data_IF_903371345191
#
_entry.id   IF_903371345191
#
_cell.length_a   1.000
_cell.length_b   1.000
_cell.length_c   1.000
_cell.angle_alpha   90.00
_cell.angle_beta   90.00
_cell.angle_gamma   90.00
#
_symmetry.space_group_name_H-M   'P 1'
#
loop_
_entity.id
_entity.type
_entity.pdbx_description
1 polymer ?
#
# COMPACT_ATOMS: atom_id res chain seq x y z
N UNK A 1 -19.60 16.09 -22.41
CA UNK A 1 -17.65 15.75 -21.96
C UNK A 1 -17.38 16.78 -20.23
N UNK A 2 -16.55 16.42 -19.73
CA UNK A 2 -15.65 16.82 -18.91
C UNK A 2 -14.92 17.57 -19.51
N UNK A 3 -14.44 18.30 -19.13
CA UNK A 3 -13.27 19.70 -18.75
C UNK A 3 -12.53 19.53 -17.48
N UNK A 4 -11.56 18.93 -17.22
CA UNK A 4 -10.21 19.04 -16.43
C UNK A 4 -10.65 20.06 -15.58
N UNK A 5 -10.45 20.84 -15.58
CA UNK A 5 -10.11 22.28 -14.66
C UNK A 5 -11.52 22.57 -14.51
N UNK A 6 -12.43 22.76 -14.74
CA UNK A 6 -13.86 22.75 -14.33
C UNK A 6 -14.78 21.72 -13.03
N UNK A 7 -14.11 20.71 -13.64
CA UNK A 7 -14.46 19.82 -12.99
C UNK A 7 -13.61 19.15 -11.39
N UNK A 8 -12.21 19.53 -11.61
CA UNK A 8 -11.27 19.89 -10.44
C UNK A 8 -11.69 20.76 -9.52
N UNK A 9 -12.13 22.35 -10.24
CA UNK A 9 -12.54 23.60 -9.36
C UNK A 9 -13.94 22.87 -8.47
N UNK A 10 -14.83 22.54 -8.90
CA UNK A 10 -15.75 21.98 -8.66
C UNK A 10 -15.99 21.14 -7.14
N UNK A 11 -14.93 19.93 -7.58
CA UNK A 11 -14.25 19.29 -6.55
C UNK A 11 -13.90 19.62 -5.87
N UNK A 12 -12.62 20.21 -5.68
CA UNK A 12 -11.86 21.70 -4.46
C UNK A 12 -13.46 22.45 -3.80
N UNK A 13 -13.72 22.92 -4.72
CA UNK A 13 -15.26 23.58 -3.92
C UNK A 13 -16.12 22.66 -3.04
N UNK A 14 -16.55 21.72 -2.77
CA UNK A 14 -17.09 20.47 -2.72
C UNK A 14 -16.20 20.00 -1.33
N UNK A 15 -14.98 20.43 -1.32
CA UNK A 15 -13.96 19.30 -0.62
C UNK A 15 -13.25 20.08 0.03
N UNK A 16 -13.37 21.31 0.77
CA UNK A 16 -12.47 22.70 1.30
C UNK A 16 -11.21 22.09 2.52
N UNK A 17 -10.50 22.21 2.17
CA UNK A 17 -9.26 21.44 3.60
C UNK A 17 -8.88 20.33 3.43
N UNK A 18 -8.88 19.71 2.04
CA UNK A 18 -8.16 18.45 1.72
C UNK A 18 -7.12 18.09 0.61
N UNK A 19 -6.50 18.96 1.19
CA UNK A 19 -5.74 19.25 -0.21
C UNK A 19 -4.90 17.87 -0.68
N UNK A 20 -4.58 16.67 0.09
CA UNK A 20 -4.38 15.50 -0.42
C UNK A 20 -5.28 14.63 -1.15
N UNK A 21 -6.76 14.67 -0.99
CA UNK A 21 -7.64 14.35 -1.82
C UNK A 21 -7.92 14.81 -2.90
N UNK A 22 -7.60 16.47 -3.37
CA UNK A 22 -7.99 16.84 -4.15
C UNK A 22 -6.21 16.78 -5.06
N UNK A 23 -5.54 16.33 -4.81
CA UNK A 23 -4.26 16.36 -5.13
C UNK A 23 -4.40 14.67 -5.85
N UNK A 24 -4.46 13.41 -5.31
CA UNK A 24 -4.88 12.73 -5.61
C UNK A 24 -5.65 12.12 -6.47
N UNK A 25 -6.91 12.63 -6.43
CA UNK A 25 -8.16 13.43 -7.17
C UNK A 25 -7.77 13.68 -8.62
N UNK A 26 -6.55 14.50 -8.86
CA UNK A 26 -6.44 15.19 -10.04
C UNK A 26 -5.65 14.12 -10.68
N UNK A 27 -4.43 13.32 -10.01
CA UNK A 27 -3.52 13.00 -10.87
C UNK A 27 -4.48 11.23 -11.65
N UNK A 28 -5.25 10.61 -10.78
CA UNK A 28 -6.08 9.71 -11.19
C UNK A 28 -6.96 10.32 -12.39
N UNK A 29 -7.75 11.19 -12.59
CA UNK A 29 -8.95 12.13 -13.17
C UNK A 29 -7.76 12.09 -14.60
N UNK A 30 -6.66 12.67 -14.40
CA UNK A 30 -5.82 13.34 -15.59
C UNK A 30 -5.85 12.44 -16.28
N UNK A 31 -5.25 11.09 -15.86
CA UNK A 31 -5.37 9.61 -16.56
C UNK A 31 -6.48 8.75 -16.95
N UNK A 32 -7.77 9.39 -16.67
CA UNK A 32 -8.70 8.50 -16.99
C UNK A 32 -9.60 9.39 -17.63
N UNK A 33 -9.97 10.87 -17.68
CA UNK A 33 -10.77 11.71 -18.35
C UNK A 33 -10.98 11.30 -20.00
N UNK A 34 -9.72 11.01 -20.55
CA UNK A 34 -10.35 10.81 -21.73
C UNK A 34 -10.98 9.62 -22.44
N UNK A 35 -10.83 8.67 -21.37
CA UNK A 35 -11.52 7.76 -21.46
C UNK A 35 -12.92 7.67 -21.04
N UNK A 36 -12.83 8.50 -20.00
CA UNK A 36 -14.62 8.83 -19.72
C UNK A 36 -15.11 9.51 -20.90
N UNK A 37 -14.26 10.60 -21.45
CA UNK A 37 -15.24 11.18 -22.43
C UNK A 37 -14.76 11.23 -23.85
N UNK A 38 -14.77 9.45 -24.15
CA UNK A 38 -14.27 8.76 -25.60
C UNK A 38 -15.76 7.74 -25.04
N UNK A 39 -16.32 7.60 -23.96
CA UNK A 39 -17.35 6.36 -23.49
C UNK A 39 -18.52 6.99 -23.34
N UNK A 40 -19.67 6.65 -24.34
CA UNK A 40 -20.85 7.56 -23.95
C UNK A 40 -21.70 7.02 -22.80
N UNK A 41 -21.60 6.01 -22.44
CA UNK A 41 -22.26 5.20 -21.01
C UNK A 41 -21.46 5.96 -19.93
N UNK A 42 -19.93 5.93 -19.71
CA UNK A 42 -19.36 6.98 -18.78
C UNK A 42 -19.82 8.07 -18.82
N UNK A 43 -20.05 8.72 -19.37
CA UNK A 43 -21.01 10.05 -19.68
C UNK A 43 -21.95 10.41 -19.11
N UNK A 44 -22.83 9.25 -19.68
CA UNK A 44 -24.53 8.84 -19.15
C UNK A 44 -24.50 8.81 -17.76
N UNK A 45 -23.97 8.01 -17.26
CA UNK A 45 -23.57 7.49 -15.89
C UNK A 45 -22.91 8.46 -14.97
N UNK A 46 -22.53 9.58 -15.40
CA UNK A 46 -21.76 10.65 -14.28
C UNK A 46 -20.75 9.59 -13.69
N UNK A 47 -20.09 9.25 -13.90
CA UNK A 47 -18.88 8.21 -13.75
C UNK A 47 -18.04 8.99 -12.88
N UNK A 48 -17.09 9.95 -13.06
CA UNK A 48 -16.25 10.92 -12.17
C UNK A 48 -17.12 11.78 -11.27
N UNK A 49 -18.23 12.38 -11.52
CA UNK A 49 -18.98 12.56 -10.32
C UNK A 49 -19.22 11.60 -9.43
N UNK A 50 -19.27 10.67 -9.53
CA UNK A 50 -20.19 9.06 -8.97
C UNK A 50 -18.49 8.87 -7.68
N UNK A 51 -17.66 8.38 -9.02
CA UNK A 51 -16.47 7.66 -8.42
C UNK A 51 -15.40 8.63 -7.29
N UNK A 52 -15.87 9.98 -7.09
CA UNK A 52 -14.99 10.79 -6.58
C UNK A 52 -15.72 11.11 -5.28
N UNK A 53 -16.90 10.60 -5.42
CA UNK A 53 -17.98 10.89 -3.85
C UNK A 53 -17.97 9.76 -3.12
N UNK A 54 -17.42 9.40 -2.01
CA UNK A 54 -17.56 8.64 -1.00
C UNK A 54 -18.70 7.85 -0.77
N UNK A 55 -19.11 6.73 -0.89
CA UNK A 55 -20.70 5.88 -0.51
C UNK A 55 -21.09 5.92 0.54
N UNK A 56 -20.51 6.57 1.87
CA UNK A 56 -20.46 6.95 3.45
C UNK A 56 -18.96 7.10 3.99
N UNK A 57 -19.34 8.50 4.48
CA UNK A 57 -18.00 8.74 5.43
C UNK A 57 -18.59 8.69 7.24
N UNK A 58 -18.08 8.45 8.26
CA UNK A 58 -18.58 7.54 9.32
C UNK A 58 -17.80 8.38 10.50
N UNK A 59 -17.98 9.51 11.05
CA UNK A 59 -17.01 10.01 12.30
C UNK A 59 -17.44 9.70 13.57
N UNK A 60 -17.08 9.12 14.71
CA UNK A 60 -17.70 8.94 15.78
C UNK A 60 -16.34 9.28 16.65
N UNK A 61 -16.76 9.14 17.80
CA UNK A 61 -16.27 9.72 19.11
C UNK A 61 -15.61 8.32 19.81
N UNK A 62 -14.30 8.57 20.30
CA UNK A 62 -13.63 7.17 21.25
C UNK A 62 -13.20 7.77 22.27
N UNK A 63 -13.80 7.57 23.30
CA UNK A 63 -13.60 7.82 24.90
C UNK A 63 -13.11 6.63 25.74
N UNK A 64 -11.87 6.57 26.06
CA UNK A 64 -10.98 5.41 26.72
C UNK A 64 -10.15 5.99 28.10
N UNK A 65 -9.91 5.14 28.86
CA UNK A 65 -9.28 5.58 30.04
C UNK A 65 -7.93 5.38 30.16
N UNK A 66 -6.90 6.23 30.28
CA UNK A 66 -4.87 6.02 30.45
C UNK A 66 -4.85 5.27 31.62
N UNK A 67 -3.38 4.82 31.81
CA UNK A 67 -3.46 3.87 32.62
C UNK A 67 -2.98 5.28 34.30
N UNK A 68 -3.28 6.19 34.10
CA UNK A 68 -3.82 6.99 35.47
C UNK A 68 -4.98 7.18 35.63
N UNK A 69 -5.67 6.96 35.00
CA UNK A 69 -7.47 6.81 35.42
C UNK A 69 -8.31 8.04 34.62
N UNK A 70 -7.49 9.01 33.50
CA UNK A 70 -8.00 9.94 32.74
C UNK A 70 -8.76 9.41 32.18
N UNK A 71 -10.11 10.42 31.60
CA UNK A 71 -10.67 9.73 30.83
C UNK A 71 -9.88 10.63 29.29
N UNK A 72 -10.04 10.25 27.89
CA UNK A 72 -8.97 10.29 27.03
C UNK A 72 -10.13 10.35 25.86
N UNK A 73 -10.20 11.44 24.87
CA UNK A 73 -10.94 11.68 23.83
C UNK A 73 -10.46 11.64 22.43
N UNK A 74 -10.36 10.56 21.57
CA UNK A 74 -9.98 10.48 20.39
C UNK A 74 -11.27 10.94 19.06
N UNK A 75 -11.35 10.68 18.06
CA UNK A 75 -12.11 10.84 16.91
C UNK A 75 -11.23 9.54 16.19
N UNK A 76 -12.62 9.05 15.86
CA UNK A 76 -12.25 7.36 14.85
C UNK A 76 -13.06 7.90 13.60
N UNK A 77 -12.56 7.65 12.83
CA UNK A 77 -12.88 7.78 11.00
C UNK A 77 -13.15 6.56 10.29
N UNK A 78 -14.25 6.05 9.51
CA UNK A 78 -14.31 5.08 8.51
C UNK A 78 -15.18 5.80 7.27
N UNK A 79 -14.01 6.12 6.13
CA UNK A 79 -14.99 6.48 4.72
C UNK A 79 -14.80 5.22 3.81
N UNK A 80 -16.11 4.56 3.66
CA UNK A 80 -16.70 3.67 2.61
C UNK A 80 -16.53 4.32 1.31
N UNK A 81 -15.70 4.14 0.68
CA UNK A 81 -15.57 5.02 -0.67
C UNK A 81 -16.00 4.39 -1.79
N UNK A 82 -15.93 2.93 -2.54
CA UNK A 82 -17.10 2.45 -3.41
C UNK A 82 -16.79 1.29 -3.07
N UNK A 83 -18.09 0.10 -3.10
CA UNK A 83 -18.14 -1.14 -2.77
C UNK A 83 -19.07 -1.80 -4.92
N UNK A 84 -18.33 -1.23 -5.49
CA UNK A 84 -18.80 -1.98 -6.88
C UNK A 84 -18.18 -2.97 -7.79
N UNK A 85 -17.20 -3.21 -6.77
CA UNK A 85 -16.51 -4.58 -6.88
C UNK A 85 -16.30 -5.45 -6.01
N UNK A 86 -17.09 -4.96 -5.11
CA UNK A 86 -16.98 -6.03 -3.87
C UNK A 86 -16.52 -5.55 -2.29
N UNK A 87 -16.46 -5.91 -0.73
CA UNK A 87 -16.74 -5.09 0.26
C UNK A 87 -16.12 -4.29 0.55
N UNK A 88 -16.39 -2.86 0.63
CA UNK A 88 -15.04 -1.98 1.20
C UNK A 88 -13.97 -2.62 2.10
N UNK A 89 -12.82 -2.26 1.75
CA UNK A 89 -11.49 -2.35 2.17
C UNK A 89 -10.34 -1.94 1.90
N UNK A 90 -10.19 -1.75 3.35
CA UNK A 90 -8.35 -1.04 3.10
C UNK A 90 -8.58 -0.56 5.03
N UNK A 91 -6.82 -0.56 5.13
CA UNK A 91 -6.40 0.10 6.65
C UNK A 91 -6.94 1.01 7.47
N UNK A 92 -6.65 0.79 8.67
CA UNK A 92 -6.69 1.83 9.50
C UNK A 92 -5.68 2.05 9.46
N UNK A 93 -5.83 3.43 10.12
CA UNK A 93 -4.41 4.49 10.26
C UNK A 93 -4.49 5.29 11.87
N UNK A 94 -3.62 4.73 12.84
CA UNK A 94 -3.56 5.44 14.47
C UNK A 94 -2.39 6.68 14.67
N UNK A 95 -2.74 7.65 14.20
CA UNK A 95 -1.69 8.41 14.49
C UNK A 95 -2.24 9.95 14.26
N UNK A 96 -1.13 10.98 14.79
CA UNK A 96 -2.06 12.26 15.36
C UNK A 96 -2.52 13.50 14.30
N UNK A 97 -1.59 13.08 13.21
CA UNK A 97 -1.91 13.82 12.02
C UNK A 97 -2.91 13.75 11.15
N UNK A 98 -3.92 12.59 11.11
CA UNK A 98 -5.18 12.03 10.34
C UNK A 98 -5.93 12.75 10.27
N UNK A 99 -6.77 13.15 9.36
CA UNK A 99 -7.74 14.31 9.14
C UNK A 99 -8.62 13.44 8.50
N UNK A 100 -9.86 13.42 8.36
CA UNK A 100 -10.72 13.15 7.01
C UNK A 100 -10.19 13.11 5.89
N UNK A 101 -9.71 14.33 5.51
CA UNK A 101 -9.12 14.99 3.65
C UNK A 101 -7.94 13.33 3.99
N UNK A 102 -7.33 12.95 5.12
CA UNK A 102 -6.03 11.59 5.15
C UNK A 102 -7.11 10.89 4.70
N UNK A 103 -8.11 10.43 5.24
CA UNK A 103 -8.93 9.13 4.77
C UNK A 103 -9.97 9.28 3.44
N UNK A 104 -10.22 10.38 2.98
CA UNK A 104 -10.66 10.20 1.65
C UNK A 104 -9.64 9.70 0.81
N UNK A 105 -8.43 10.81 0.75
CA UNK A 105 -7.05 11.03 -0.08
C UNK A 105 -6.60 9.14 0.00
N UNK A 106 -6.73 8.19 1.34
CA UNK A 106 -6.61 6.82 1.31
C UNK A 106 -7.62 6.27 0.52
N UNK A 107 -8.84 6.32 0.79
CA UNK A 107 -10.06 5.85 0.46
C UNK A 107 -9.84 5.41 -0.93
N UNK A 108 -9.97 7.14 -1.93
CA UNK A 108 -9.87 7.05 -2.98
C UNK A 108 -8.81 6.24 -3.69
N UNK A 109 -7.52 6.32 -3.49
CA UNK A 109 -6.87 5.73 -3.97
C UNK A 109 -6.78 4.20 -3.66
N UNK A 110 -7.25 3.85 -2.63
CA UNK A 110 -7.63 2.00 -2.28
C UNK A 110 -8.71 1.72 -3.37
N UNK A 111 -9.90 2.29 -3.82
CA UNK A 111 -10.43 1.51 -5.07
C UNK A 111 -9.52 1.22 -6.33
N UNK A 112 -8.81 1.94 -6.37
CA UNK A 112 -7.70 1.38 -7.59
C UNK A 112 -6.69 0.19 -7.34
N UNK A 113 -6.31 0.30 -6.41
CA UNK A 113 -5.71 -0.65 -5.76
C UNK A 113 -6.06 -1.66 -5.86
N UNK A 114 -7.54 -1.95 -5.31
CA UNK A 114 -7.70 -3.06 -4.70
C UNK A 114 -8.73 -3.60 -6.49
N UNK A 115 -8.80 -2.84 -7.04
CA UNK A 115 -8.90 -3.20 -8.24
C UNK A 115 -8.29 -4.11 -9.25
N UNK A 116 -7.44 -3.62 -9.03
CA UNK A 116 -5.98 -4.22 -10.11
C UNK A 116 -6.24 -5.63 -9.57
N UNK A 117 -5.96 -6.21 -8.33
CA UNK A 117 -5.67 -7.28 -7.97
C UNK A 117 -6.78 -8.50 -8.40
N UNK A 118 -7.75 -8.06 -9.19
CA UNK A 118 -8.59 -9.31 -9.47
C UNK A 118 -9.73 -9.85 -9.06
N UNK A 119 -9.45 -9.58 -7.20
CA UNK A 119 -9.91 -9.82 -6.04
C UNK A 119 -11.19 -9.01 -6.19
N UNK A 120 -12.32 -9.48 -5.35
CA UNK A 120 -13.50 -8.58 -4.86
C UNK A 120 -13.60 -7.72 -3.96
N UNK A 121 -12.75 -6.78 -4.40
CA UNK A 121 -12.31 -5.89 -2.78
C UNK A 121 -13.07 -4.17 -3.64
N UNK A 122 -13.60 -3.88 -2.78
CA UNK A 122 -14.07 -2.36 -3.30
C UNK A 122 -12.61 -1.47 -2.29
N UNK A 123 -13.24 0.32 -1.98
CA UNK A 123 -12.16 1.01 -1.37
C UNK A 123 -12.65 1.68 -0.31
N UNK A 124 -12.14 1.32 0.96
CA UNK A 124 -11.81 2.12 2.08
C UNK A 124 -11.28 2.63 2.68
N UNK A 125 -11.40 3.35 3.77
CA UNK A 125 -10.14 3.74 4.85
C UNK A 125 -10.45 3.87 5.94
N UNK A 126 -9.76 4.34 7.41
CA UNK A 126 -10.39 4.63 8.21
C UNK A 126 -9.20 4.91 9.26
N UNK A 127 -9.70 5.30 10.35
CA UNK A 127 -8.57 5.23 11.91
C UNK A 127 -8.77 6.48 12.61
N UNK A 128 -8.00 7.09 13.16
CA UNK A 128 -8.09 7.34 14.99
C UNK A 128 -7.12 8.53 14.83
N UNK A 129 -7.03 9.53 15.57
CA UNK A 129 -5.73 10.80 15.67
C UNK A 129 -5.12 10.32 17.14
N UNK A 130 -5.59 9.01 17.57
CA UNK A 130 -5.21 8.64 18.31
C UNK A 130 -3.45 7.90 18.33
N UNK A 131 -2.61 8.02 18.89
CA UNK A 131 -1.03 7.81 18.81
C UNK A 131 -0.80 5.97 19.20
N UNK A 132 -0.90 5.17 19.22
CA UNK A 132 -0.27 4.02 20.10
C UNK A 132 1.05 4.39 20.81
N UNK A 133 2.06 4.89 20.10
CA UNK A 133 3.56 5.26 20.19
C UNK A 133 3.60 5.51 22.08
N UNK A 134 4.41 5.00 22.61
CA UNK A 134 4.63 5.29 23.77
C UNK A 134 3.68 4.63 24.92
N UNK A 135 2.46 4.61 24.78
CA UNK A 135 1.30 3.70 25.17
C UNK A 135 1.66 2.14 25.48
N UNK A 136 0.88 1.84 26.68
CA UNK A 136 0.99 0.79 27.20
C UNK A 136 0.12 -0.09 26.72
N UNK A 137 0.53 -1.64 26.48
CA UNK A 137 -0.66 -2.57 25.93
C UNK A 137 -2.33 -2.62 26.60
N UNK A 138 -2.17 -2.35 27.72
CA UNK A 138 -3.51 -1.92 28.58
C UNK A 138 -3.99 -0.99 27.74
N UNK A 139 -3.46 0.17 27.59
CA UNK A 139 -4.20 1.57 27.08
C UNK A 139 -4.72 1.31 25.52
N UNK A 140 -3.36 0.84 25.10
CA UNK A 140 -3.87 0.23 23.80
C UNK A 140 -5.36 -0.65 23.51
N UNK A 141 -5.24 -1.70 24.59
CA UNK A 141 -6.42 -2.27 24.31
C UNK A 141 -7.41 -1.88 24.71
N UNK A 142 -7.39 -0.93 25.37
CA UNK A 142 -8.82 -0.27 25.97
C UNK A 142 -9.14 1.10 24.60
N UNK A 143 -7.89 1.67 24.38
CA UNK A 143 -8.69 2.35 23.02
C UNK A 143 -8.77 1.42 21.93
N UNK A 144 -8.53 0.14 21.87
CA UNK A 144 -9.09 -0.36 20.55
C UNK A 144 -10.39 -1.13 20.66
N UNK A 145 -10.63 -1.49 22.14
CA UNK A 145 -11.93 -1.64 22.43
C UNK A 145 -13.02 -0.97 22.26
N UNK A 146 -12.21 0.46 22.77
CA UNK A 146 -13.58 1.83 22.38
C UNK A 146 -14.27 2.14 21.31
N UNK A 147 -12.71 1.86 20.36
CA UNK A 147 -13.20 2.74 18.73
C UNK A 147 -13.80 1.41 17.93
N UNK A 148 -13.33 -0.19 18.33
CA UNK A 148 -14.60 -1.54 17.89
C UNK A 148 -16.13 -1.28 18.20
N UNK A 149 -16.00 -0.65 19.46
CA UNK A 149 -17.68 -0.33 19.67
C UNK A 149 -18.42 0.12 18.60
N UNK A 150 -17.65 1.46 18.85
CA UNK A 150 -18.31 1.84 17.67
C UNK A 150 -18.40 1.56 16.32
N UNK A 151 -17.40 1.24 15.76
CA UNK A 151 -16.85 1.20 14.31
C UNK A 151 -17.55 -0.40 13.88
N UNK A 152 -17.71 -0.77 14.84
CA UNK A 152 -18.40 -2.59 14.41
C UNK A 152 -19.93 -2.76 13.96
N UNK A 153 -20.48 -1.27 14.07
CA UNK A 153 -22.10 -1.12 13.54
C UNK A 153 -21.76 -0.99 11.99
N UNK A 154 -20.86 -1.02 11.36
CA UNK A 154 -20.78 -0.33 10.05
C UNK A 154 -19.95 -1.29 9.07
N UNK A 155 -19.04 -2.18 9.78
CA UNK A 155 -18.09 -3.44 9.38
C UNK A 155 -18.60 -4.83 9.71
N UNK A 156 -18.19 -5.44 8.58
CA UNK A 156 -18.60 -7.25 8.36
C UNK A 156 -17.95 -7.76 7.53
N UNK A 157 -17.54 -8.70 7.43
CA UNK A 157 -16.68 -9.85 6.02
C UNK A 157 -17.33 -9.53 5.01
N UNK A 158 -18.44 -8.92 4.51
CA UNK A 158 -19.49 -9.07 3.20
C UNK A 158 -19.56 -7.49 2.83
N UNK A 159 -19.70 -6.74 4.13
CA UNK A 159 -19.46 -5.61 4.25
C UNK A 159 -18.62 -4.03 3.67
N UNK A 160 -17.61 -4.49 4.81
CA UNK A 160 -16.21 -3.29 5.44
C UNK A 160 -15.45 -4.33 6.08
N UNK A 161 -14.04 -4.81 5.18
CA UNK A 161 -13.18 -5.56 5.52
C UNK A 161 -11.94 -4.44 5.71
N UNK A 162 -11.61 -4.20 7.09
CA UNK A 162 -10.80 -3.19 7.45
C UNK A 162 -9.16 -4.09 7.70
N UNK A 163 -7.90 -3.52 7.59
CA UNK A 163 -7.02 -4.36 7.64
C UNK A 163 -5.46 -2.83 8.51
N UNK A 164 -4.47 -3.34 8.87
CA UNK A 164 -3.52 -2.78 9.34
C UNK A 164 -3.07 -2.09 8.48
N UNK A 165 -2.26 -0.46 9.07
CA UNK A 165 -2.41 0.42 8.34
C UNK A 165 -0.99 1.09 9.63
N UNK A 166 -0.37 2.51 9.35
CA UNK A 166 0.60 2.99 10.08
C UNK A 166 0.08 2.97 11.69
N UNK A 167 0.61 2.56 12.54
CA UNK A 167 -0.09 2.37 14.11
C UNK A 167 -0.91 1.38 14.44
N UNK A 168 -1.50 0.40 13.32
CA UNK A 168 -2.05 -0.90 13.78
C UNK A 168 -1.76 -2.14 12.78
N UNK A 169 -0.96 -2.83 14.19
CA UNK A 169 -0.67 -4.41 13.37
C UNK A 169 -1.14 -5.56 13.89
N UNK A 170 -0.66 -6.81 13.94
CA UNK A 170 -1.04 -7.47 14.79
C UNK A 170 -1.74 -7.50 16.14
N UNK A 171 -1.07 -6.67 16.84
CA UNK A 171 -1.73 -6.48 18.20
C UNK A 171 -2.94 -5.50 18.45
N UNK A 172 -2.92 -4.80 17.71
CA UNK A 172 -4.21 -3.69 17.69
C UNK A 172 -5.03 -4.20 16.62
N UNK A 173 -4.79 -5.38 15.76
CA UNK A 173 -5.76 -5.90 14.55
C UNK A 173 -6.60 -6.95 16.15
N UNK A 174 -5.25 -7.72 16.74
CA UNK A 174 -6.49 -8.45 17.60
C UNK A 174 -6.88 -8.52 18.87
N UNK A 175 -6.86 -6.56 19.42
CA UNK A 175 -7.47 -6.16 20.20
C UNK A 175 -9.09 -5.82 19.20
N UNK A 176 -8.96 -5.09 18.61
CA UNK A 176 -10.48 -4.70 17.87
C UNK A 176 -10.78 -6.26 17.33
N UNK A 177 -10.37 -7.22 16.93
CA UNK A 177 -11.04 -8.35 16.49
C UNK A 177 -11.85 -8.99 17.78
N UNK A 178 -10.94 -9.05 19.00
CA UNK A 178 -11.53 -9.83 20.14
C UNK A 178 -12.76 -8.75 20.72
N UNK A 179 -12.68 -7.63 20.62
CA UNK A 179 -13.75 -6.75 20.98
C UNK A 179 -14.90 -7.07 20.26
N UNK A 180 -14.61 -6.97 18.45
CA UNK A 180 -15.91 -7.44 17.65
C UNK A 180 -16.76 -8.91 17.98
N UNK A 181 -15.93 -9.68 18.33
CA UNK A 181 -16.55 -10.86 18.47
C UNK A 181 -17.02 -11.11 19.97
N UNK A 182 -16.75 -10.26 20.79
CA UNK A 182 -17.89 -10.00 21.90
C UNK A 182 -19.07 -9.00 21.45
N UNK A 183 -18.91 -8.26 20.32
CA UNK A 183 -19.98 -7.64 20.89
C UNK A 183 -20.99 -8.24 19.93
N UNK A 184 -20.27 -9.14 18.33
CA UNK A 184 -21.32 -9.73 17.72
C UNK A 184 -21.90 -11.07 17.77
N UNK A 185 -21.19 -11.58 18.44
CA UNK A 185 -21.43 -13.30 18.80
C UNK A 185 -20.60 -13.67 17.69
N UNK A 186 -19.65 -13.40 17.08
CA UNK A 186 -19.64 -14.06 15.24
C UNK A 186 -17.84 -14.46 15.51
N UNK A 187 -17.65 -15.37 14.99
CA UNK A 187 -16.24 -15.87 14.40
C UNK A 187 -16.15 -15.70 12.52
N UNK A 188 -15.98 -14.25 12.31
CA UNK A 188 -16.05 -14.06 10.56
C UNK A 188 -14.77 -13.41 10.18
N UNK A 189 -14.53 -13.08 8.74
CA UNK A 189 -13.30 -12.88 8.17
C UNK A 189 -13.64 -11.38 7.90
N UNK A 190 -13.83 -10.22 9.28
CA UNK A 190 -14.11 -9.03 9.47
C UNK A 190 -12.79 -7.90 9.14
N UNK A 191 -11.88 -8.90 9.86
CA UNK A 191 -10.78 -8.22 9.60
C UNK A 191 -9.17 -8.97 9.11
N UNK A 192 -8.17 -7.64 8.23
CA UNK A 192 -7.32 -8.76 7.77
C UNK A 192 -5.92 -8.05 8.54
N UNK A 193 -5.29 -9.17 8.22
CA UNK A 193 -3.96 -8.72 9.34
C UNK A 193 -3.83 -9.76 10.71
N UNK A 194 -5.28 -10.71 11.00
CA UNK A 194 -5.10 -12.10 11.69
C UNK A 194 -3.88 -12.78 12.14
N UNK A 195 -3.69 -12.94 13.13
CA UNK A 195 -3.09 -13.90 13.64
C UNK A 195 -2.93 -15.54 12.81
N UNK A 196 -2.06 -16.22 12.53
CA UNK A 196 -1.90 -18.05 11.68
C UNK A 196 -2.94 -18.28 12.96
N UNK A 197 -3.03 -18.44 14.64
CA UNK A 197 -3.87 -19.30 15.07
C UNK A 197 -5.17 -19.01 15.05
N UNK A 198 -5.90 -17.85 14.34
CA UNK A 198 -7.21 -17.62 14.50
C UNK A 198 -8.00 -16.83 13.15
N UNK A 199 -7.18 -17.00 11.85
CA UNK A 199 -8.05 -16.76 10.66
C UNK A 199 -6.67 -16.11 9.71
N UNK A 200 -5.50 -15.96 10.23
CA UNK A 200 -4.66 -15.34 9.58
C UNK A 200 -3.94 -15.72 7.99
N UNK A 201 -3.18 -15.22 7.64
CA UNK A 201 -2.88 -15.52 6.23
C UNK A 201 -1.27 -16.01 6.31
N UNK A 202 -0.60 -17.04 5.76
CA UNK A 202 0.82 -16.66 5.89
C UNK A 202 0.89 -16.02 4.56
N UNK A 203 2.54 -15.57 4.81
CA UNK A 203 3.21 -14.98 3.78
C UNK A 203 1.99 -13.00 3.57
N UNK A 204 1.85 -13.27 4.45
CA UNK A 204 0.71 -11.76 4.68
C UNK A 204 1.82 -10.47 5.15
N UNK A 205 2.80 -11.12 5.79
CA UNK A 205 4.14 -10.18 6.55
C UNK A 205 5.03 -9.45 5.61
N UNK A 206 5.51 -10.54 3.76
CA UNK A 206 6.22 -10.53 3.24
C UNK A 206 5.39 -10.23 1.86
N UNK A 207 4.41 -10.20 1.76
CA UNK A 207 3.18 -9.99 0.85
C UNK A 207 3.56 -9.09 -0.17
N UNK A 208 4.10 -7.56 -0.14
CA UNK A 208 4.35 -6.36 -0.68
C UNK A 208 5.64 -6.49 -1.25
N UNK A 209 7.03 -7.31 -0.70
CA UNK A 209 7.65 -7.12 -0.92
C UNK A 209 7.93 -7.93 -2.36
N UNK A 210 7.58 -9.47 -1.38
CA UNK A 210 7.36 -10.17 -2.78
C UNK A 210 6.82 -9.76 -4.00
N UNK A 211 5.43 -9.41 -4.03
CA UNK A 211 4.71 -8.80 -4.92
C UNK A 211 5.31 -8.03 -5.60
N UNK A 212 6.16 -7.15 -4.77
CA UNK A 212 7.50 -6.03 -6.10
C UNK A 212 7.83 -6.81 -6.79
N UNK A 213 8.41 -7.41 -6.04
CA UNK A 213 9.69 -8.39 -6.92
C UNK A 213 8.88 -9.51 -7.95
N UNK A 214 8.05 -10.08 -8.15
CA UNK A 214 7.11 -10.69 -8.95
C UNK A 214 6.87 -9.59 -10.06
N UNK A 215 6.13 -8.31 -9.80
CA UNK A 215 5.85 -7.36 -10.92
C UNK A 215 7.12 -6.89 -11.24
N UNK A 216 8.59 -6.61 -10.98
CA UNK A 216 9.79 -6.02 -11.61
C UNK A 216 9.86 -7.29 -12.33
N UNK A 217 9.80 -8.19 -11.90
CA UNK A 217 10.59 -9.73 -12.89
C UNK A 217 9.82 -9.12 -14.24
N UNK A 218 8.22 -8.88 -14.06
CA UNK A 218 7.41 -8.95 -15.44
C UNK A 218 7.82 -7.63 -15.90
N UNK A 219 8.14 -6.62 -15.31
CA UNK A 219 8.39 -5.04 -16.44
C UNK A 219 9.82 -6.09 -17.01
N UNK A 220 10.61 -6.80 -16.17
CA UNK A 220 12.35 -6.77 -16.80
C UNK A 220 11.91 -7.41 -18.39
N UNK A 221 10.84 -8.34 -18.28
CA UNK A 221 10.80 -9.12 -19.24
C UNK A 221 10.19 -7.94 -20.20
N UNK A 222 9.85 -6.86 -20.12
CA UNK A 222 8.80 -6.03 -21.08
C UNK A 222 10.07 -5.57 -22.13
N UNK A 223 11.59 -5.60 -21.23
CA UNK A 223 13.05 -5.24 -22.05
C UNK A 223 14.08 -5.84 -22.37
N UNK A 224 13.64 -7.52 -22.05
CA UNK A 224 14.20 -8.43 -22.51
C UNK A 224 15.16 -9.05 -21.08
N UNK A 225 15.12 -8.40 -20.21
CA UNK A 225 16.05 -8.29 -19.05
C UNK A 225 15.45 -9.59 -17.74
N UNK A 226 16.00 -9.60 -16.91
CA UNK A 226 15.98 -10.71 -16.13
C UNK A 226 16.18 -9.95 -14.58
N UNK A 227 15.76 -10.54 -13.69
CA UNK A 227 15.48 -10.10 -12.11
C UNK A 227 17.42 -10.75 -11.36
N UNK A 228 17.78 -12.03 -12.24
CA UNK A 228 19.27 -12.70 -11.96
C UNK A 228 19.89 -12.19 -12.16
N UNK A 229 20.79 -11.89 -11.16
CA UNK A 229 22.17 -11.21 -11.08
C UNK A 229 22.02 -9.72 -10.50
N UNK A 230 20.66 -8.99 -10.41
CA UNK A 230 21.13 -7.70 -10.69
C UNK A 230 21.01 -7.37 -9.41
N UNK A 231 21.58 -6.37 -9.33
CA UNK A 231 22.13 -5.32 -7.93
C UNK A 231 20.95 -4.38 -7.24
N UNK A 232 20.62 -4.66 -6.39
CA UNK A 232 19.16 -4.09 -6.05
C UNK A 232 19.36 -3.25 -4.58
N UNK A 233 19.25 -1.87 -4.61
CA UNK A 233 18.95 -0.89 -3.51
C UNK A 233 17.38 -0.92 -2.89
N UNK A 234 17.66 -1.03 -1.78
CA UNK A 234 15.92 -0.84 -1.01
C UNK A 234 16.10 0.17 0.15
N UNK A 235 15.15 1.20 0.49
CA UNK A 235 15.20 1.59 1.79
C UNK A 235 14.45 1.04 2.55
N UNK A 236 14.33 0.94 4.09
CA UNK A 236 13.66 1.01 5.49
C UNK A 236 14.42 -1.17 5.28
N UNK A 237 13.69 -1.03 6.44
CA UNK A 237 13.94 -2.47 7.08
C UNK A 237 12.80 -2.96 7.47
N UNK A 238 11.47 -2.85 7.64
CA UNK A 238 10.40 -3.10 7.72
C UNK A 238 10.15 -4.23 7.15
N UNK A 239 8.62 -4.88 7.19
CA UNK A 239 7.97 -6.24 6.39
C UNK A 239 8.37 -5.57 4.99
N UNK A 240 8.44 -4.86 4.42
CA UNK A 240 8.59 -4.82 2.79
C UNK A 240 9.80 -5.08 2.30
N UNK A 241 10.42 -4.28 3.49
CA UNK A 241 12.19 -4.12 3.22
C UNK A 241 12.58 -5.51 3.02
N UNK A 242 12.21 -6.27 4.28
CA UNK A 242 12.40 -7.53 4.68
C UNK A 242 12.25 -8.81 3.74
N UNK A 243 11.06 -8.28 3.03
CA UNK A 243 10.22 -9.20 2.23
C UNK A 243 10.64 -9.37 0.89
N UNK A 244 11.06 -8.17 0.13
CA UNK A 244 11.80 -7.78 -1.07
C UNK A 244 13.35 -8.58 -1.00
N UNK A 245 14.38 -8.31 0.19
CA UNK A 245 15.36 -8.68 0.03
C UNK A 245 15.33 -10.40 0.48
N UNK A 246 14.09 -10.91 1.01
CA UNK A 246 14.06 -12.52 0.67
C UNK A 246 13.14 -12.65 -0.82
N UNK A 247 12.77 -12.25 -1.16
CA UNK A 247 12.55 -12.73 -2.54
C UNK A 247 13.32 -12.33 -3.51
N UNK A 248 14.16 -11.54 -3.76
CA UNK A 248 15.25 -10.96 -4.46
C UNK A 248 16.33 -12.01 -4.74
N UNK A 249 16.88 -12.80 -3.00
CA UNK A 249 17.70 -13.02 -2.70
C UNK A 249 17.09 -14.73 -3.60
N UNK A 250 16.06 -15.22 -3.43
CA UNK A 250 15.04 -16.45 -4.05
C UNK A 250 15.30 -16.44 -5.60
N UNK A 251 15.16 -14.72 -6.36
CA UNK A 251 15.23 -15.08 -7.76
C UNK A 251 16.39 -14.85 -7.92
N UNK A 252 17.74 -14.69 -7.21
CA UNK A 252 19.28 -14.55 -8.03
C UNK A 252 19.55 -13.20 -7.99
N UNK A 253 18.62 -12.36 -7.69
CA UNK A 253 19.27 -11.06 -7.22
C UNK A 253 19.76 -10.40 -5.82
N UNK A 254 20.63 -9.56 -5.67
CA UNK A 254 21.38 -9.02 -5.03
C UNK A 254 21.66 -7.95 -4.13
N UNK A 255 20.29 -7.79 -2.65
CA UNK A 255 19.98 -6.50 -1.87
C UNK A 255 21.15 -6.09 -1.57
N UNK A 256 21.83 -4.80 -1.76
CA UNK A 256 23.05 -4.40 -1.26
C UNK A 256 22.59 -2.53 -0.17
N UNK A 257 21.61 -2.98 0.18
CA UNK A 257 21.38 -1.63 0.93
C UNK A 257 20.07 -1.88 1.87
N UNK A 258 19.76 -1.42 3.06
CA UNK A 258 19.28 -1.66 3.81
C UNK A 258 19.23 0.31 4.44
N UNK A 259 17.75 0.52 4.76
CA UNK A 259 17.78 2.06 5.69
C UNK A 259 16.72 1.76 6.73
N UNK A 260 17.17 2.90 7.78
CA UNK A 260 16.74 3.81 9.23
C UNK A 260 16.39 5.41 8.88
N UNK A 261 15.90 5.91 9.92
CA UNK A 261 16.06 6.96 10.57
C UNK A 261 17.33 7.91 10.67
N UNK A 262 18.77 7.35 11.16
CA UNK A 262 19.45 7.31 11.22
C UNK A 262 20.72 6.94 10.15
N UNK A 263 20.09 6.98 8.81
CA UNK A 263 21.19 6.42 7.74
C UNK A 263 20.60 5.08 7.38
N UNK A 264 21.92 4.66 6.00
CA UNK A 264 21.27 3.49 5.99
C UNK A 264 22.65 2.86 6.04
N UNK A 265 22.54 1.10 5.73
CA UNK A 265 24.15 0.29 5.29
C UNK A 265 24.27 -0.14 3.79
N UNK A 266 25.43 -0.16 3.98
CA UNK A 266 25.79 -0.80 2.49
C UNK A 266 26.89 -2.38 2.39
N UNK A 267 25.90 -3.17 2.26
CA UNK A 267 26.66 -4.80 2.45
C UNK A 267 26.57 -5.19 1.02
N UNK A 268 27.90 -5.06 0.74
CA UNK A 268 28.43 -5.65 -0.35
C UNK A 268 28.06 -7.19 -0.89
N UNK A 269 28.17 -7.89 -0.07
CA UNK A 269 27.88 -9.14 0.43
C UNK A 269 26.45 -9.74 0.19
N UNK A 270 25.68 -8.10 0.52
CA UNK A 270 24.00 -8.34 0.33
C UNK A 270 23.40 -9.16 1.30
N UNK A 271 22.40 -8.22 1.61
CA UNK A 271 21.33 -8.54 2.75
C UNK A 271 20.31 -9.86 2.40
N UNK A 272 21.39 -11.26 2.17
CA UNK A 272 21.11 -12.62 1.79
C UNK A 272 20.91 -13.74 2.38
N UNK A 273 21.03 -13.54 3.28
CA UNK A 273 21.19 -15.08 4.81
C UNK A 273 20.29 -14.70 5.51
N UNK A 274 19.77 -16.24 6.03
CA UNK A 274 18.72 -16.02 7.34
C UNK A 274 18.97 -15.05 8.55
N UNK A 275 20.36 -15.43 8.84
CA UNK A 275 20.89 -14.72 10.06
C UNK A 275 20.47 -13.15 9.80
N UNK A 276 20.53 -12.59 8.26
CA UNK A 276 20.94 -11.05 8.10
C UNK A 276 19.26 -10.67 8.04
N UNK A 277 18.27 -11.35 8.01
CA UNK A 277 16.97 -11.05 7.18
C UNK A 277 16.49 -11.49 9.29
N UNK A 278 16.54 -12.40 10.06
CA UNK A 278 16.48 -12.25 11.76
C UNK A 278 16.68 -11.32 12.47
N UNK A 279 18.22 -10.86 11.67
CA UNK A 279 18.37 -9.42 12.48
C UNK A 279 17.35 -8.31 12.19
N UNK A 280 17.10 -8.10 10.85
CA UNK A 280 16.14 -7.26 10.50
C UNK A 280 14.80 -7.58 11.41
N UNK A 281 14.18 -8.64 11.49
CA UNK A 281 13.07 -8.65 12.35
C UNK A 281 13.27 -8.18 13.88
N UNK A 282 14.64 -8.26 14.62
CA UNK A 282 14.95 -8.03 15.64
C UNK A 282 14.99 -6.34 15.80
N UNK A 283 15.64 -6.19 14.67
CA UNK A 283 15.62 -4.31 14.76
C UNK A 283 14.06 -3.76 14.39
N UNK A 284 13.28 -4.65 13.90
CA UNK A 284 12.19 -3.91 13.65
C UNK A 284 11.22 -4.38 15.05
N UNK A 285 11.55 -5.50 16.04
CA UNK A 285 11.09 -5.09 17.21
C UNK A 285 11.39 -4.13 18.49
N UNK A 286 12.16 -3.64 18.23
CA UNK A 286 13.33 -2.55 19.14
C UNK A 286 12.80 -1.18 18.29
N UNK A 287 12.31 -1.45 17.10
CA UNK A 287 12.11 0.04 16.59
C UNK A 287 13.07 1.04 17.13
N UNK A 288 14.37 0.50 16.70
CA UNK A 288 15.48 1.50 17.12
C UNK A 288 15.73 2.49 16.04
N UNK A 289 15.40 2.16 14.48
CA UNK A 289 15.81 2.83 13.53
C UNK A 289 17.38 3.16 13.11
N UNK A 290 18.11 2.45 14.12
CA UNK A 290 19.89 2.46 14.05
C UNK A 290 20.15 1.23 13.90
N UNK A 291 20.85 1.46 12.32
CA UNK A 291 21.40 0.26 11.87
C UNK A 291 23.26 0.25 11.96
N UNK A 292 23.64 0.76 12.60
CA UNK A 292 24.98 0.73 13.18
C UNK A 292 25.65 -0.84 13.68
N UNK A 293 24.59 -1.70 14.29
CA UNK A 293 24.86 -2.41 14.83
C UNK A 293 24.81 -4.06 13.95
N UNK A 294 23.52 -3.39 12.96
CA UNK A 294 23.94 -4.36 11.53
C UNK A 294 25.00 -4.52 10.80
N UNK A 295 25.89 -3.10 10.56
CA UNK A 295 27.16 -2.97 9.97
C UNK A 295 28.08 -3.94 10.97
N UNK A 296 28.23 -3.39 12.10
CA UNK A 296 29.08 -4.25 13.07
C UNK A 296 29.14 -5.75 12.99
N UNK A 297 27.60 -6.18 12.88
CA UNK A 297 27.84 -7.77 13.06
C UNK A 297 27.95 -8.50 11.83
N UNK A 298 27.94 -7.83 10.94
CA UNK A 298 28.03 -8.51 9.28
C UNK A 298 29.25 -7.33 8.34
N UNK A 299 29.84 -6.87 9.13
CA UNK A 299 31.45 -6.27 8.61
C UNK A 299 30.59 -5.31 7.12
N UNK A 300 29.79 -4.64 7.18
CA UNK A 300 29.01 -4.04 5.90
C UNK A 300 29.60 -2.55 7.03
N UNK A 301 29.14 -1.86 5.74
CA UNK A 301 29.39 0.02 6.16
C UNK A 301 27.92 0.64 6.15
N UNK A 302 28.44 1.63 7.13
CA UNK A 302 26.81 2.19 7.96
C UNK A 302 27.13 4.10 7.17
N UNK A 303 26.46 4.46 6.76
CA UNK A 303 26.16 6.01 5.94
C UNK A 303 25.57 6.51 6.97
N UNK A 304 25.95 7.53 7.87
CA UNK A 304 24.99 8.35 8.70
C UNK A 304 24.17 9.31 8.07
N UNK A 305 23.01 9.80 8.13
CA UNK A 305 22.09 11.18 7.94
C UNK A 305 22.07 10.57 6.48
N UNK A 306 22.42 9.52 5.63
CA UNK A 306 22.32 9.52 4.21
C UNK A 306 21.50 8.38 3.98
N UNK A 307 21.16 8.79 3.03
CA UNK A 307 19.52 7.74 1.91
C UNK A 307 20.93 6.73 0.98
N UNK A 308 20.42 5.30 0.40
CA UNK A 308 20.51 4.67 -0.47
C UNK A 308 20.82 5.07 -1.71
N UNK A 309 20.10 6.20 -2.23
CA UNK A 309 20.03 6.94 -3.43
C UNK A 309 21.30 7.20 -4.32
N UNK A 310 22.62 7.31 -3.53
CA UNK A 310 23.89 7.25 -4.38
C UNK A 310 24.87 5.77 -4.60
N UNK A 311 24.03 4.91 -4.43
CA UNK A 311 24.68 3.55 -4.45
C UNK A 311 24.62 3.27 -5.82
N UNK A 312 25.59 2.88 -6.74
CA UNK A 312 24.90 2.15 -7.95
C UNK A 312 24.24 0.53 -8.39
N UNK A 313 23.16 0.73 -8.46
CA UNK A 313 22.19 -0.63 -8.90
C UNK A 313 21.72 -0.81 -10.33
N UNK A 314 20.98 -1.62 -10.36
CA UNK A 314 20.43 -2.22 -11.52
C UNK A 314 18.90 -1.25 -11.21
N UNK A 315 18.74 -1.88 -10.29
CA UNK A 315 17.25 -1.42 -9.52
C UNK A 315 17.52 -0.98 -8.50
N UNK A 316 16.27 0.40 -7.81
CA UNK A 316 16.12 0.78 -6.73
C UNK A 316 14.63 0.63 -6.45
N UNK A 317 14.57 0.76 -5.16
CA UNK A 317 13.19 0.06 -4.29
C UNK A 317 12.85 0.85 -3.24
N UNK A 318 12.21 2.17 -3.43
CA UNK A 318 11.95 2.57 -2.24
C UNK A 318 10.59 2.00 -1.56
N UNK A 319 10.95 1.31 -0.37
CA UNK A 319 10.31 0.98 0.45
C UNK A 319 9.74 1.14 2.03
N UNK A 320 10.04 2.16 2.28
CA UNK A 320 10.09 2.77 3.88
C UNK A 320 9.09 3.72 3.73
N UNK A 321 9.16 4.98 3.12
CA UNK A 321 7.50 5.71 3.38
C UNK A 321 7.84 6.69 2.05
N UNK A 322 7.16 7.61 2.48
CA UNK A 322 6.42 8.26 1.21
C UNK A 322 7.05 9.58 0.86
N UNK A 323 7.38 9.91 -0.12
CA UNK A 323 8.23 11.17 -0.88
C UNK A 323 9.72 10.98 -0.23
N UNK A 324 10.08 9.59 -0.27
CA UNK A 324 11.52 9.16 0.64
C UNK A 324 12.23 9.45 -0.26
N UNK A 325 12.31 9.43 -1.81
CA UNK A 325 13.03 9.70 -3.17
C UNK A 325 12.22 10.95 -3.90
N UNK A 326 13.33 12.30 -3.37
CA UNK A 326 13.28 13.17 -4.45
C UNK A 326 13.79 13.47 -5.50
N UNK A 327 13.87 14.50 -5.99
CA UNK A 327 14.25 15.14 -7.50
C UNK A 327 15.85 14.57 -7.49
N UNK A 328 16.69 15.57 -6.28
CA UNK A 328 18.28 14.84 -6.41
C UNK A 328 18.54 13.72 -6.30
N UNK A 329 17.68 12.86 -5.28
CA UNK A 329 18.06 11.31 -5.55
C UNK A 329 18.23 10.75 -6.83
N UNK A 330 17.14 11.45 -7.81
CA UNK A 330 16.36 10.73 -8.67
C UNK A 330 18.24 10.70 -9.39
N UNK A 331 18.08 12.21 -10.08
CA UNK A 331 19.10 12.42 -11.18
C UNK A 331 20.33 11.86 -10.16
N UNK A 332 20.55 11.31 -8.88
CA UNK A 332 21.91 10.58 -8.68
C UNK A 332 21.94 9.13 -8.64
N UNK A 333 20.51 8.43 -9.48
CA UNK A 333 20.32 7.31 -9.45
C UNK A 333 20.57 7.25 -10.92
N UNK A 334 20.23 8.41 -11.85
CA UNK A 334 20.26 8.19 -13.17
C UNK A 334 21.62 8.47 -13.67
N UNK A 335 22.12 9.23 -12.80
CA UNK A 335 23.63 9.38 -12.85
C UNK A 335 24.49 8.28 -12.89
N UNK A 336 24.30 7.36 -11.67
CA UNK A 336 24.77 6.10 -11.87
C UNK A 336 24.56 5.01 -12.68
N UNK A 337 23.57 4.66 -13.29
CA UNK A 337 23.26 4.14 -14.32
C UNK A 337 22.11 3.17 -13.85
N UNK A 338 20.91 3.55 -12.85
CA UNK A 338 20.23 2.97 -12.44
C UNK A 338 18.94 2.58 -14.01
N UNK A 339 18.43 1.20 -13.67
CA UNK A 339 17.70 0.70 -15.21
C UNK A 339 16.26 0.78 -14.80
N UNK A 340 16.02 0.57 -13.13
CA UNK A 340 14.57 0.03 -12.94
C UNK A 340 14.18 1.10 -11.43
N UNK A 341 12.98 1.31 -12.02
CA UNK A 341 12.38 2.28 -10.40
C UNK A 341 11.22 0.84 -9.94
N UNK A 342 11.17 0.45 -9.23
CA UNK A 342 10.19 -0.10 -8.43
C UNK A 342 9.60 0.40 -7.32
N UNK A 343 8.54 1.36 -7.15
CA UNK A 343 7.69 1.88 -6.63
C UNK A 343 7.22 1.38 -5.46
N UNK A 344 7.70 0.57 -4.24
CA UNK A 344 7.11 -0.29 -3.51
C UNK A 344 6.58 0.55 -2.18
N UNK A 345 7.49 1.41 -1.76
CA UNK A 345 6.65 2.33 -0.45
C UNK A 345 4.97 3.38 -1.84
N UNK A 346 4.35 3.40 -0.51
CA UNK A 346 2.98 4.63 -1.06
C UNK A 346 3.25 5.45 -1.39
N UNK A 347 3.38 6.02 -2.77
CA UNK A 347 3.96 7.42 -3.48
C UNK A 347 5.45 7.91 -2.60
N UNK A 348 6.46 6.77 -3.03
CA UNK A 348 7.19 6.53 -2.40
C UNK A 348 9.00 7.68 -2.81
N UNK A 349 8.09 8.21 -3.96
CA UNK A 349 9.07 9.12 -4.97
C UNK A 349 8.13 10.67 -4.90
N UNK A 350 8.65 11.55 -5.02
CA UNK A 350 8.51 12.84 -5.01
C UNK A 350 7.86 12.86 -6.65
N UNK A 351 6.36 13.65 -7.56
CA UNK A 351 6.25 13.98 -8.59
C UNK A 351 7.63 14.20 -9.68
N UNK A 352 8.69 15.17 -9.16
CA UNK A 352 9.82 15.88 -9.67
C UNK A 352 10.61 14.28 -9.78
N UNK A 353 10.93 13.96 -9.17
CA UNK A 353 11.73 12.53 -9.06
C UNK A 353 10.95 11.50 -10.29
N UNK A 354 9.81 11.42 -10.48
CA UNK A 354 9.16 10.38 -11.32
C UNK A 354 9.37 11.34 -12.86
N UNK A 355 9.29 12.56 -12.87
CA UNK A 355 9.86 13.34 -14.50
C UNK A 355 11.10 13.02 -14.73
N UNK A 356 12.16 13.05 -13.57
CA UNK A 356 13.31 12.70 -13.92
C UNK A 356 13.65 11.44 -14.49
N UNK A 357 12.82 10.33 -13.82
CA UNK A 357 12.94 9.14 -14.61
C UNK A 357 12.60 9.02 -15.83
N UNK A 358 11.70 9.52 -15.83
CA UNK A 358 10.65 9.74 -17.28
C UNK A 358 11.56 10.26 -18.44
N UNK A 359 12.07 11.49 -18.29
CA UNK A 359 13.16 12.12 -19.04
C UNK A 359 13.95 11.33 -19.05
N UNK A 360 14.95 10.34 -18.28
CA UNK A 360 15.74 9.64 -18.59
C UNK A 360 15.49 8.65 -19.39
N UNK A 361 14.29 7.76 -19.91
CA UNK A 361 13.64 6.63 -20.42
C UNK A 361 14.11 5.74 -19.21
N UNK A 362 13.82 5.59 -18.15
CA UNK A 362 13.93 4.55 -16.68
C UNK A 362 12.57 4.06 -16.71
N UNK A 363 12.28 2.52 -16.92
CA UNK A 363 10.93 2.48 -16.71
C UNK A 363 10.97 2.69 -14.51
N UNK A 364 9.46 2.81 -14.71
CA UNK A 364 8.54 3.19 -13.68
C UNK A 364 7.66 2.25 -13.16
N UNK A 365 7.84 1.46 -12.39
CA UNK A 365 6.79 0.48 -11.74
C UNK A 365 6.10 1.57 -10.91
N UNK A 366 4.61 1.55 -10.76
CA UNK A 366 3.88 2.81 -9.75
C UNK A 366 3.79 2.07 -8.65
N UNK A 367 3.48 2.50 -7.66
CA UNK A 367 3.12 2.16 -5.92
C UNK A 367 2.01 1.46 -6.24
N UNK A 368 0.93 1.71 -6.80
CA UNK A 368 -0.05 1.36 -6.88
C UNK A 368 -0.19 -0.15 -7.84
N UNK A 369 0.28 -0.42 -8.57
CA UNK A 369 0.90 -1.69 -9.02
C UNK A 369 2.00 -2.42 -8.03
N UNK A 370 3.50 -2.22 -8.17
CA UNK A 370 4.33 -2.59 -7.87
C UNK A 370 3.73 -3.32 -6.44
N UNK A 371 3.24 -2.44 -5.23
CA UNK A 371 2.84 -2.75 -3.82
C UNK A 371 1.94 -3.38 -3.66
N UNK A 372 0.41 -3.77 -4.65
CA UNK A 372 -0.35 -4.31 -4.38
C UNK A 372 -0.20 -5.82 -3.90
N UNK A 373 0.78 -6.38 -3.92
CA UNK A 373 1.01 -7.82 -2.96
C UNK A 373 0.35 -7.69 -1.52
N UNK A 374 0.38 -6.76 -1.02
CA UNK A 374 -0.26 -6.73 0.44
C UNK A 374 -1.45 -6.78 0.46
N UNK A 375 -2.06 -6.39 -0.02
CA UNK A 375 -3.62 -6.10 -0.12
C UNK A 375 -4.01 -7.27 -1.15
N UNK A 376 -3.56 -7.95 -1.54
CA UNK A 376 -3.85 -8.85 -3.03
C UNK A 376 -3.80 -10.06 -1.60
N UNK A 377 -3.22 -10.31 -0.78
CA UNK A 377 -2.75 -11.73 -0.18
C UNK A 377 -3.86 -11.52 1.69
N UNK A 378 -4.32 -9.96 1.57
CA UNK A 378 -5.38 -9.72 2.00
C UNK A 378 -6.74 -9.42 1.62
N UNK A 379 -6.85 -9.90 0.60
CA UNK A 379 -7.93 -10.34 0.13
C UNK A 379 -8.31 -12.34 -0.37
N UNK A 380 -7.15 -12.61 -0.22
CA UNK A 380 -6.84 -13.97 0.18
C UNK A 380 -6.83 -14.32 1.52
N UNK A 381 -6.53 -13.92 2.42
CA UNK A 381 -7.41 -13.79 3.62
C UNK A 381 -8.38 -14.36 3.87
N UNK A 382 -9.61 -13.26 3.05
CA UNK A 382 -10.48 -13.19 3.34
C UNK A 382 -11.46 -13.98 3.27
N UNK A 383 -10.23 -14.75 1.14
CA UNK A 383 -11.40 -16.16 1.09
C UNK A 383 -11.06 -17.12 1.67
N UNK A 384 -9.95 -17.56 2.03
CA UNK A 384 -9.79 -18.71 3.30
C UNK A 384 -10.47 -18.12 4.43
N UNK A 385 -10.84 -16.97 4.54
CA UNK A 385 -11.90 -16.65 5.93
C UNK A 385 -13.32 -17.54 5.42
N UNK A 386 -13.92 -17.13 4.47
CA UNK A 386 -15.05 -17.42 3.74
C UNK A 386 -15.37 -18.80 3.02
N UNK A 387 -14.02 -19.21 2.88
CA UNK A 387 -14.28 -20.91 3.26
C UNK A 387 -14.10 -21.56 4.12
N UNK A 388 -13.68 -21.25 5.47
CA UNK A 388 -13.22 -21.85 6.47
C UNK A 388 -11.73 -22.45 6.19
N UNK A 389 -10.95 -22.51 5.66
CA UNK A 389 -10.10 -23.30 4.80
C UNK A 389 -8.65 -22.25 5.44
N UNK A 390 -7.43 -23.06 5.16
CA UNK A 390 -6.16 -22.12 5.64
C UNK A 390 -5.57 -23.03 4.27
N UNK A 391 -4.41 -22.04 3.82
CA UNK A 391 -3.72 -22.51 2.57
C UNK A 391 -2.14 -21.98 2.89
N UNK A 392 -1.46 -23.67 2.27
CA UNK A 392 -0.13 -23.40 2.92
C UNK A 392 0.36 -22.01 2.08
N UNK A 393 1.75 -22.03 2.52
CA UNK A 393 2.64 -20.84 2.30
C UNK A 393 2.91 -21.14 0.86
N UNK A 394 3.24 -22.27 -0.31
CA UNK A 394 2.89 -21.78 -1.47
C UNK A 394 2.15 -21.70 -2.25
N UNK A 395 1.04 -22.26 -1.62
CA UNK A 395 -0.44 -21.97 -2.18
C UNK A 395 -1.24 -20.48 -2.17
N UNK A 396 -0.82 -20.08 -0.92
CA UNK A 396 -0.87 -17.80 -1.01
C UNK A 396 0.29 -17.13 -2.02
N UNK A 397 1.36 -17.63 -1.51
CA UNK A 397 2.88 -17.20 -2.66
C UNK A 397 2.47 -17.54 -4.50
N UNK A 398 2.01 -18.88 -4.62
CA UNK A 398 1.27 -19.20 -6.07
C UNK A 398 0.83 -18.24 -6.30
N UNK A 399 -0.90 -17.99 -5.74
CA UNK A 399 -1.89 -17.07 -6.12
C UNK A 399 -1.32 -15.44 -5.86
N UNK A 400 -0.58 -15.13 -5.04
CA UNK A 400 0.02 -13.90 -5.06
C UNK A 400 0.57 -13.54 -6.69
N UNK A 401 1.63 -14.59 -6.85
CA UNK A 401 2.26 -14.47 -8.12
C UNK A 401 1.47 -14.09 -9.51
N UNK A 402 0.52 -15.24 -9.65
CA UNK A 402 -0.39 -14.90 -10.72
C UNK A 402 -1.12 -13.86 -10.53
N UNK A 403 -1.63 -12.89 -9.57
CA UNK A 403 -2.10 -11.72 -9.35
C UNK A 403 -1.05 -10.68 -9.72
N UNK A 404 -0.39 -10.66 -9.21
CA UNK A 404 1.13 -9.66 -9.47
C UNK A 404 1.32 -9.58 -11.16
N UNK A 405 1.13 -10.81 -11.64
CA UNK A 405 1.55 -11.27 -13.27
C UNK A 405 -0.12 -10.43 -13.97
N UNK A 406 -1.21 -10.75 -14.13
CA UNK A 406 -2.23 -10.39 -14.14
C UNK A 406 -2.65 -8.39 -13.88
N UNK A 407 -1.86 -7.96 -12.78
CA UNK A 407 -1.79 -6.94 -12.25
C UNK A 407 -0.87 -5.57 -13.27
N UNK A 408 0.53 -6.59 -13.72
CA UNK A 408 1.54 -6.27 -15.03
C UNK A 408 0.96 -5.86 -15.98
N UNK A 409 0.49 -6.97 -16.44
CA UNK A 409 -0.86 -7.49 -17.67
C UNK A 409 -1.45 -6.59 -18.16
N UNK A 410 -2.59 -6.25 -16.84
CA UNK A 410 -3.38 -4.77 -17.00
C UNK A 410 -3.02 -3.79 -17.35
N UNK A 411 -1.85 -3.45 -16.65
CA UNK A 411 -1.16 -2.24 -16.83
C UNK A 411 -0.53 -1.48 -18.09
N UNK A 412 0.12 -2.80 -18.76
CA UNK A 412 0.60 -2.86 -20.07
C UNK A 412 -0.23 -2.88 -21.08
N UNK A 413 -1.48 -3.50 -21.26
CA UNK A 413 -2.56 -3.44 -21.99
C UNK A 413 -3.02 -1.80 -22.03
N UNK A 414 -3.18 -1.47 -20.88
CA UNK A 414 -4.21 0.12 -20.98
C UNK A 414 -2.86 1.37 -21.01
N UNK A 415 -1.48 0.82 -20.74
CA UNK A 415 -0.41 2.14 -20.93
C UNK A 415 0.02 1.98 -22.28
N UNK A 416 -0.18 1.37 -23.20
CA UNK A 416 0.53 1.18 -24.61
C UNK A 416 -0.01 2.71 -25.26
N UNK A 417 1.49 2.92 -25.67
CA UNK A 417 1.33 4.28 -26.39
C UNK A 417 1.81 3.87 -27.60
N UNK A 418 0.84 5.05 -28.68
CA UNK A 418 1.03 4.89 -29.69
C UNK A 418 2.45 4.21 -31.03
N UNK A 419 3.57 5.23 -29.99
CA UNK A 419 5.00 4.73 -30.04
C UNK A 419 5.32 3.38 -30.01
N UNK A 420 4.55 2.56 -29.01
CA UNK A 420 5.33 1.21 -29.05
C UNK A 420 5.34 1.34 -27.24
N UNK A 421 6.29 2.05 -26.72
CA UNK A 421 6.10 2.70 -25.24
C UNK A 421 5.22 2.24 -24.49
N UNK A 422 5.37 2.05 -22.93
CA UNK A 422 4.27 1.74 -21.85
C UNK A 422 4.50 2.56 -21.05
N UNK A 423 3.22 3.29 -20.51
CA UNK A 423 3.00 4.39 -19.49
C UNK A 423 2.56 3.70 -18.36
N UNK A 424 3.39 2.57 -17.48
CA UNK A 424 2.68 1.87 -16.37
C UNK A 424 1.89 2.48 -15.13
N UNK A 425 2.04 4.22 -15.30
CA UNK A 425 1.03 4.86 -14.20
C UNK A 425 -0.08 5.19 -15.19
N UNK A 426 -0.05 5.62 -16.06
CA UNK A 426 -0.99 5.80 -16.79
C UNK A 426 -1.93 4.16 -16.80
N UNK A 427 -0.91 3.46 -17.44
CA UNK A 427 -2.08 1.67 -17.57
C UNK A 427 -2.78 1.53 -16.32
N UNK A 428 -1.87 1.79 -14.84
CA UNK A 428 -2.43 1.55 -13.75
C UNK A 428 -3.90 2.09 -13.29
N UNK A 429 -3.85 3.13 -14.01
CA UNK A 429 -4.86 4.21 -13.09
C UNK A 429 -6.24 3.97 -14.35
N UNK A 430 -5.80 3.63 -15.61
CA UNK A 430 -6.99 3.10 -16.63
C UNK A 430 -7.61 2.12 -16.40
N UNK A 431 -6.69 0.65 -16.22
CA UNK A 431 -7.08 -0.57 -15.56
C UNK A 431 -7.76 -0.59 -14.44
N UNK A 432 -7.66 0.26 -13.58
CA UNK A 432 -8.21 -0.30 -12.33
C UNK A 432 -9.57 0.76 -12.23
N UNK A 433 -8.90 1.95 -12.75
CA UNK A 433 -10.52 2.82 -13.03
C UNK A 433 -11.75 1.86 -13.99
N UNK A 434 -11.22 1.65 -15.07
CA UNK A 434 -12.03 1.06 -16.08
C UNK A 434 -12.75 -0.22 -15.38
N UNK A 435 -12.16 -1.36 -14.54
CA UNK A 435 -13.01 -2.21 -13.70
C UNK A 435 -14.40 -2.07 -12.94
N UNK A 436 -13.97 -0.91 -12.10
CA UNK A 436 -14.47 -0.31 -11.18
C UNK A 436 -15.84 0.65 -11.95
N UNK A 437 -15.74 1.55 -12.88
CA UNK A 437 -16.50 1.93 -13.55
C UNK A 437 -17.43 1.27 -14.66
N UNK A 438 -17.13 0.11 -15.48
CA UNK A 438 -17.79 -0.90 -15.68
C UNK A 438 -19.20 -1.40 -14.83
N UNK A 439 -18.28 -1.99 -13.57
CA UNK A 439 -19.17 -2.39 -12.52
C UNK A 439 -20.48 -1.33 -12.16
N UNK A 440 -20.24 -0.20 -12.29
CA UNK A 440 -20.94 1.00 -11.54
C UNK A 440 -22.48 0.85 -12.95
N UNK A 441 -21.21 1.06 -13.95
CA UNK A 441 -22.79 1.31 -14.98
C UNK A 441 -23.16 -0.32 -15.15
N UNK A 442 -22.92 -1.46 -14.71
CA UNK A 442 -23.85 -2.49 -14.65
C UNK A 442 -25.09 -2.21 -13.88
N UNK A 443 -24.41 -1.94 -12.78
CA UNK A 443 -25.43 -2.49 -11.18
C UNK A 443 -26.32 -1.02 -10.79
N UNK A 444 -26.08 -0.04 -12.11
CA UNK A 444 -26.72 0.94 -12.07
C UNK A 444 -26.75 2.46 -10.85
N UNK A 445 -27.19 3.02 -10.00
CA UNK A 445 -27.51 3.61 -8.96
C UNK A 445 -28.27 3.52 -7.81
#
# INVERSE_FOLDING_TARGET
MYDYAKFMAELERKNPAQPEFIQAAGEIIASVIDTVNSNPLYLKNKILDRITEPDRVITFKVEWEDDDHNIQVNRGYRVQFNNAIGPYKGGLRFHPSVTLGTFKFLGFEQIFKNSLTTLPMGGGKGGSDFSPKGKSDQEIMRFCRAFMTELQKYIGPDTDVPAGDVGVGGREIGFMYGQYKRLRDENTGVLTGKGIGWGGSLIRPEATGYGALYYADELLKDFNDTIEGKRISISGYGNVAWGAAIKATEMGAKVVTISGSKGYVLDEDGVSTKEKWDYMLMMRATNSGDLRGYAEEFGAKFFPGERPWNVPVDIAMPCAYQNELNKENAESLVKNGVKYIIETSNMGCTPEAVEVFKAAGVPFAPSKAANAGGVAVSGLEMSQNSAHLSWSAEEVDKKLHDIMVSIHDACVREGREKDGSINYIKGANIAGFKKVADAMCAQGY
#
